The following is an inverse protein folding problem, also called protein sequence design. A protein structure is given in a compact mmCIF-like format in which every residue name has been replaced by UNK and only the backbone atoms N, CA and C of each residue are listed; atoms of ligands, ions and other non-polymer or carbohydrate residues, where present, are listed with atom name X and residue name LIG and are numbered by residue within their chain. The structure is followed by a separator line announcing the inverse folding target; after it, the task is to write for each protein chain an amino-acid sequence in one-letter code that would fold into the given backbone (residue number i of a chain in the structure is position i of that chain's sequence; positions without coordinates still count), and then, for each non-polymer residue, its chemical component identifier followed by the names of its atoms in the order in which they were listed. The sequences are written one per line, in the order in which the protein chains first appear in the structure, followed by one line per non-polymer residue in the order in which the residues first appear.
data_IF_981657883103
#
_entry.id   IF_981657883103
#
_cell.length_a   1.000
_cell.length_b   1.000
_cell.length_c   1.000
_cell.angle_alpha   90.00
_cell.angle_beta   90.00
_cell.angle_gamma   90.00
#
_symmetry.space_group_name_H-M   'P 1'
#
loop_
_entity.id
_entity.type
_entity.pdbx_description
1 polymer ?
#
# COMPACT_ATOMS: atom_id res chain seq x y z
N UNK A 1 5.58 24.33 -5.42
CA UNK A 1 6.24 23.36 -6.19
C UNK A 1 5.25 22.24 -6.63
N UNK A 2 5.06 22.25 -8.13
CA UNK A 2 4.86 21.46 -8.93
C UNK A 2 5.38 19.92 -8.40
N UNK A 3 4.61 19.34 -8.41
CA UNK A 3 4.98 17.89 -7.68
C UNK A 3 5.55 17.14 -9.14
N UNK A 4 7.05 16.71 -9.14
CA UNK A 4 7.46 16.23 -10.32
C UNK A 4 6.94 14.67 -9.95
N UNK A 5 6.70 13.63 -11.76
CA UNK A 5 6.47 12.73 -11.41
C UNK A 5 7.35 11.37 -10.53
N UNK A 6 8.21 11.67 -10.46
CA UNK A 6 9.17 10.91 -9.76
C UNK A 6 8.20 10.88 -7.94
N UNK A 7 8.04 11.88 -7.73
CA UNK A 7 7.64 12.96 -6.19
C UNK A 7 5.96 11.75 -5.85
N UNK A 8 5.28 11.96 -7.22
CA UNK A 8 4.32 11.36 -7.02
C UNK A 8 4.03 9.99 -7.05
N UNK A 9 4.64 9.18 -7.57
CA UNK A 9 5.31 8.12 -7.75
C UNK A 9 5.86 7.37 -6.23
N UNK A 10 6.21 8.39 -5.53
CA UNK A 10 6.70 8.22 -3.90
C UNK A 10 5.65 8.00 -3.11
N UNK A 11 5.00 9.44 -3.32
CA UNK A 11 3.40 9.86 -2.15
C UNK A 11 2.70 8.31 -2.87
N UNK A 12 2.12 8.12 -3.60
CA UNK A 12 1.16 6.59 -3.99
C UNK A 12 1.88 5.98 -3.69
N UNK A 13 2.93 5.25 -3.57
CA UNK A 13 3.47 4.12 -3.19
C UNK A 13 3.29 4.15 -1.28
N UNK A 14 3.79 5.45 -1.24
CA UNK A 14 3.58 6.00 0.55
C UNK A 14 2.55 5.84 1.07
N UNK A 15 1.18 6.14 0.42
CA UNK A 15 -0.39 6.06 0.86
C UNK A 15 -0.74 4.67 0.52
N UNK A 16 -0.30 3.92 -0.29
CA UNK A 16 -0.69 2.49 -0.71
C UNK A 16 -0.42 1.46 0.55
N UNK A 17 0.85 1.95 0.81
CA UNK A 17 1.83 1.52 2.05
C UNK A 17 0.57 1.73 3.31
N UNK A 18 0.32 2.44 3.62
CA UNK A 18 0.05 3.38 4.67
C UNK A 18 -1.67 2.59 4.96
N UNK A 19 -2.30 2.51 3.92
CA UNK A 19 -3.52 1.76 3.40
C UNK A 19 -3.50 0.24 3.83
N UNK A 20 -2.71 -0.08 3.10
CA UNK A 20 -2.21 -1.74 3.22
C UNK A 20 -2.15 -2.05 4.79
N UNK A 21 -1.12 -1.25 5.54
CA UNK A 21 -0.73 -1.52 7.05
C UNK A 21 -2.51 -1.41 7.42
N UNK A 22 -3.08 -0.44 7.65
CA UNK A 22 -4.40 -0.34 8.00
C UNK A 22 -5.42 -1.28 7.78
N UNK A 23 -5.49 -1.58 6.76
CA UNK A 23 -6.49 -3.01 6.08
C UNK A 23 -6.00 -4.38 7.06
N UNK A 24 -4.69 -4.70 7.18
CA UNK A 24 -4.31 -5.63 7.67
C UNK A 24 -4.20 -5.27 9.41
N UNK A 25 -4.21 -4.27 9.77
CA UNK A 25 -4.46 -4.06 11.39
C UNK A 25 -6.01 -4.15 11.62
N UNK A 26 -6.97 -3.18 10.74
CA UNK A 26 -8.38 -3.86 10.73
C UNK A 26 -8.58 -5.53 10.62
N UNK A 27 -8.16 -6.30 10.21
CA UNK A 27 -8.36 -7.53 10.26
C UNK A 27 -7.85 -8.44 11.59
N UNK A 28 -6.37 -8.01 12.12
CA UNK A 28 -6.17 -8.46 13.22
C UNK A 28 -6.98 -8.01 14.39
N UNK A 29 -7.59 -6.90 14.64
CA UNK A 29 -7.25 -6.11 15.55
C UNK A 29 -9.44 -5.99 15.91
N UNK A 30 -9.89 -5.99 14.61
CA UNK A 30 -11.45 -5.59 14.66
C UNK A 30 -12.51 -6.70 14.53
N UNK A 31 -11.69 -7.26 13.14
CA UNK A 31 -12.23 -8.43 11.76
C UNK A 31 -11.61 -9.86 12.40
N UNK A 32 -11.80 -9.96 13.52
CA UNK A 32 -10.82 -11.82 13.62
C UNK A 32 -11.28 -12.80 12.37
N UNK A 33 -12.60 -12.81 12.45
CA UNK A 33 -13.17 -13.66 11.66
C UNK A 33 -13.22 -13.72 10.03
N UNK A 34 -12.43 -12.52 9.52
CA UNK A 34 -12.38 -11.83 8.33
C UNK A 34 -10.79 -11.50 8.07
N UNK A 35 -10.25 -11.94 9.15
CA UNK A 35 -8.67 -11.65 9.29
C UNK A 35 -7.59 -12.56 8.11
N UNK A 36 -8.00 -13.55 7.80
CA UNK A 36 -7.25 -14.37 6.56
C UNK A 36 -7.90 -13.60 5.31
N UNK A 37 -9.31 -13.11 5.24
CA UNK A 37 -9.24 -12.34 3.87
C UNK A 37 -8.80 -10.69 4.07
N UNK A 38 -8.93 -9.94 4.98
CA UNK A 38 -8.15 -8.65 5.09
C UNK A 38 -6.66 -8.67 5.03
N UNK A 39 -6.07 -9.89 5.54
CA UNK A 39 -4.50 -10.11 5.00
C UNK A 39 -4.03 -10.15 4.15
N UNK A 40 -5.00 -11.05 3.22
CA UNK A 40 -4.19 -11.55 1.84
C UNK A 40 -4.55 -9.96 0.88
N UNK A 41 -5.75 -9.59 1.15
CA UNK A 41 -6.07 -7.89 0.79
C UNK A 41 -4.97 -7.02 0.76
N UNK A 42 -4.20 -7.60 1.82
CA UNK A 42 -3.40 -6.37 2.73
C UNK A 42 -2.34 -6.47 2.02
N UNK A 43 -1.57 -7.63 2.08
CA UNK A 43 -0.46 -8.24 0.82
C UNK A 43 -0.62 -7.47 -0.37
N UNK A 44 -1.65 -8.09 -0.84
CA UNK A 44 -2.01 -7.52 -1.97
C UNK A 44 -1.40 -5.81 -2.56
N UNK A 45 -1.99 -5.16 -1.49
CA UNK A 45 -1.90 -3.90 -1.81
C UNK A 45 -0.26 -3.53 -1.34
N UNK A 46 0.66 -4.48 -0.44
CA UNK A 46 1.65 -4.07 -0.54
C UNK A 46 2.48 -4.52 -1.39
N UNK A 47 2.28 -5.45 -1.91
CA UNK A 47 2.81 -6.06 -3.50
C UNK A 47 2.91 -4.75 -4.54
N UNK A 48 1.52 -3.79 -4.59
CA UNK A 48 1.53 -2.89 -5.92
C UNK A 48 2.00 -1.46 -5.26
N UNK A 49 2.41 -1.37 -3.38
CA UNK A 49 2.77 -0.20 -2.90
C UNK A 49 4.41 -0.49 -3.90
N UNK A 50 4.65 -1.47 -3.63
CA UNK A 50 6.31 -2.10 -3.69
C UNK A 50 6.53 -1.91 -5.34
N UNK A 51 5.23 -2.04 -6.18
CA UNK A 51 5.21 -2.19 -7.52
C UNK A 51 5.64 -0.34 -8.14
N UNK A 52 4.85 0.43 -7.47
CA UNK A 52 4.70 2.34 -7.34
C UNK A 52 6.38 2.64 -7.10
N UNK A 53 6.84 1.74 -6.22
CA UNK A 53 8.56 1.86 -5.97
C UNK A 53 9.35 1.59 -6.39
N UNK A 54 9.17 0.62 -6.93
CA UNK A 54 10.17 0.17 -8.23
C UNK A 54 9.92 1.11 -9.40
N UNK A 55 9.28 1.66 -9.84
CA UNK A 55 8.32 2.11 -10.94
C UNK A 55 9.45 3.57 -10.96
N UNK A 56 9.36 4.07 -9.71
CA UNK A 56 9.87 5.43 -9.19
C UNK A 56 11.26 5.07 -9.96
N UNK A 57 11.22 6.64 -11.23
CA UNK A 57 12.71 6.62 -11.65
C UNK A 57 13.33 5.52 -12.85
N UNK A 58 12.06 4.87 -13.24
CA UNK A 58 12.33 4.12 -14.36
C UNK A 58 11.50 4.69 -15.16
N UNK A 59 10.26 5.80 -15.01
CA UNK A 59 9.64 6.06 -16.31
C UNK A 59 9.74 7.74 -15.80
#
# INVERSE_FOLDING_TARGET
MGLNKNTIFAWASFIIFLVATAIVLLGVLKYKDHAIGFSVVGIGFFAISWVFNALKGRI
#
